data_IF_771935692508
#
_entry.id   IF_771935692508
#
_cell.length_a   1.000
_cell.length_b   1.000
_cell.length_c   1.000
_cell.angle_alpha   90.00
_cell.angle_beta   90.00
_cell.angle_gamma   90.00
#
_symmetry.space_group_name_H-M   'P 1'
#
loop_
_entity.id
_entity.type
_entity.pdbx_description
1 polymer ?
#
# COMPACT_ATOMS: atom_id res chain seq x y z
N UNK A 1 -8.29 -5.84 -2.31
CA UNK A 1 -7.23 -6.54 -2.16
C UNK A 1 -7.30 -7.99 -1.36
N UNK A 2 -6.76 -9.37 -1.15
CA UNK A 2 -7.14 -10.49 -1.20
C UNK A 2 -5.60 -10.89 -0.46
N UNK A 3 -5.54 -11.63 0.82
CA UNK A 3 -4.63 -12.33 0.88
C UNK A 3 -5.06 -13.72 1.01
N UNK A 4 -4.00 -14.68 0.03
CA UNK A 4 -4.51 -16.10 0.66
C UNK A 4 -3.56 -16.48 1.08
N UNK A 5 -3.51 -17.80 2.06
CA UNK A 5 -2.60 -18.19 3.40
C UNK A 5 -3.24 -19.91 3.10
N UNK A 6 -2.74 -20.74 2.44
CA UNK A 6 -2.86 -22.55 2.76
C UNK A 6 -2.19 -22.93 3.54
N UNK A 7 -2.17 -24.01 4.12
CA UNK A 7 -1.38 -25.25 4.43
C UNK A 7 -1.62 -26.63 3.78
N UNK A 8 -0.74 -27.32 3.68
CA UNK A 8 -0.81 -28.65 3.15
C UNK A 8 -0.19 -29.61 4.06
N UNK A 9 -1.04 -30.54 4.53
CA UNK A 9 -1.11 -31.46 5.16
C UNK A 9 -0.79 -31.49 6.93
N UNK A 10 -0.24 -32.45 7.78
CA UNK A 10 -0.78 -32.11 9.05
C UNK A 10 -1.62 -33.13 9.79
N UNK A 11 -1.16 -33.57 10.73
CA UNK A 11 -1.94 -34.40 11.82
C UNK A 11 -2.47 -34.00 13.25
N UNK A 12 -3.26 -33.16 13.86
CA UNK A 12 -4.15 -32.86 12.94
C UNK A 12 -4.18 -32.08 11.61
N UNK A 13 -5.13 -31.27 11.15
CA UNK A 13 -4.90 -30.24 10.38
C UNK A 13 -4.65 -28.53 10.98
N UNK A 14 -3.79 -28.05 10.38
CA UNK A 14 -3.10 -26.74 11.26
C UNK A 14 -4.33 -25.62 11.18
N UNK A 15 -4.66 -24.98 11.73
CA UNK A 15 -5.22 -23.49 12.05
C UNK A 15 -3.81 -22.33 11.04
N UNK A 16 -4.81 -22.03 10.14
CA UNK A 16 -4.34 -20.89 9.74
C UNK A 16 -5.05 -19.44 9.72
N UNK A 17 -4.38 -18.79 10.36
CA UNK A 17 -5.03 -17.58 10.94
C UNK A 17 -3.86 -16.09 10.46
N UNK A 18 -4.24 -14.88 10.50
CA UNK A 18 -3.98 -13.40 9.60
C UNK A 18 -3.99 -12.80 10.83
N UNK A 19 -2.45 -12.16 10.86
CA UNK A 19 -1.79 -11.10 11.98
C UNK A 19 -1.53 -10.21 11.49
N UNK A 20 -1.61 -9.10 12.08
CA UNK A 20 -0.86 -7.29 11.72
C UNK A 20 -0.55 -7.08 13.15
N UNK A 21 1.01 -6.02 13.41
CA UNK A 21 1.16 -5.86 14.35
C UNK A 21 1.11 -6.40 15.72
N UNK A 22 1.11 -7.65 16.04
CA UNK A 22 0.97 -9.07 16.84
C UNK A 22 -0.87 -8.77 17.50
N UNK A 23 -1.43 -8.69 16.61
CA UNK A 23 -3.01 -8.91 16.23
C UNK A 23 -3.31 -9.70 15.70
N UNK A 24 -4.67 -10.56 15.78
CA UNK A 24 -5.61 -11.20 14.93
C UNK A 24 -6.30 -10.54 14.00
N UNK A 25 -6.15 -10.39 12.89
CA UNK A 25 -6.94 -9.89 12.31
C UNK A 25 -8.27 -10.52 11.43
N UNK A 26 -7.79 -11.95 11.30
CA UNK A 26 -9.03 -13.09 10.99
C UNK A 26 -8.31 -14.28 11.26
N UNK A 27 -8.83 -14.96 12.04
CA UNK A 27 -8.85 -16.79 12.38
C UNK A 27 -9.57 -17.75 11.72
N UNK A 28 -10.44 -17.02 10.67
CA UNK A 28 -11.31 -17.95 9.91
C UNK A 28 -10.69 -18.77 9.39
N UNK A 29 -10.81 -20.15 9.08
CA UNK A 29 -10.07 -21.05 8.77
C UNK A 29 -10.73 -21.92 8.10
N UNK A 30 -10.82 -22.52 6.56
CA UNK A 30 -11.82 -23.20 5.70
C UNK A 30 -10.63 -24.81 5.61
N UNK A 31 -11.08 -25.75 5.81
CA UNK A 31 -10.89 -26.96 5.86
C UNK A 31 -10.91 -28.19 4.56
N UNK A 32 -10.56 -28.16 3.43
CA UNK A 32 -10.92 -28.73 2.39
C UNK A 32 -11.57 -30.13 3.07
N UNK A 33 -12.54 -30.97 2.19
CA UNK A 33 -12.96 -32.03 2.38
C UNK A 33 -12.24 -33.69 2.36
N UNK A 34 -10.86 -32.90 1.48
CA UNK A 34 -9.86 -34.24 1.46
C UNK A 34 -8.82 -34.36 2.62
N UNK A 35 -9.43 -33.66 3.45
CA UNK A 35 -8.40 -33.09 5.03
C UNK A 35 -6.93 -33.35 4.48
N UNK A 36 -6.79 -32.70 3.44
CA UNK A 36 -5.01 -32.70 3.26
C UNK A 36 -4.60 -31.10 3.49
N UNK A 37 -5.98 -29.96 3.09
CA UNK A 37 -5.60 -28.75 3.01
C UNK A 37 -6.72 -27.90 4.07
N UNK A 38 -5.60 -26.88 4.48
CA UNK A 38 -6.38 -25.66 5.32
C UNK A 38 -6.18 -24.29 4.57
N UNK A 39 -7.02 -23.43 5.09
CA UNK A 39 -6.90 -21.88 4.04
C UNK A 39 -7.15 -20.97 5.16
N UNK A 40 -6.64 -19.78 5.04
CA UNK A 40 -7.35 -18.75 5.40
C UNK A 40 -7.47 -17.59 4.39
N UNK A 41 -8.60 -16.80 4.23
CA UNK A 41 -8.79 -15.49 3.05
C UNK A 41 -8.77 -14.65 4.04
N UNK A 42 -7.49 -13.12 4.06
CA UNK A 42 -7.67 -12.42 4.09
C UNK A 42 -8.16 -11.20 3.34
N UNK A 43 -9.60 -10.65 3.46
CA UNK A 43 -10.11 -9.62 2.27
C UNK A 43 -10.11 -8.01 3.24
N UNK A 44 -8.63 -7.08 2.63
CA UNK A 44 -9.25 -5.96 2.93
C UNK A 44 -9.86 -5.50 1.97
N UNK A 45 -10.99 -4.53 2.39
CA UNK A 45 -12.16 -3.65 1.48
C UNK A 45 -11.36 -2.67 1.05
N UNK A 46 -10.68 -2.11 2.05
CA UNK A 46 -11.04 -0.28 1.40
C UNK A 46 -9.48 -0.48 1.89
N UNK A 47 -8.12 -0.44 0.82
CA UNK A 47 -6.99 0.29 0.97
C UNK A 47 -6.67 1.67 1.10
N UNK A 48 -6.30 2.31 2.38
CA UNK A 48 -5.69 3.11 2.79
C UNK A 48 -4.26 3.48 2.46
N UNK A 49 -3.87 4.67 2.86
CA UNK A 49 -2.50 4.62 2.97
C UNK A 49 -1.66 4.06 4.17
N UNK A 50 -2.30 3.91 5.83
CA UNK A 50 -1.81 3.69 6.67
C UNK A 50 -1.46 1.77 6.33
N UNK A 51 -1.77 1.29 4.70
CA UNK A 51 -1.74 0.11 4.80
C UNK A 51 -0.16 -0.05 3.59
N UNK A 52 0.46 1.69 3.01
CA UNK A 52 1.62 1.31 2.52
C UNK A 52 2.47 0.83 3.59
N UNK A 53 3.30 -0.40 3.31
CA UNK A 53 4.58 -1.06 3.86
C UNK A 53 3.87 -2.09 5.05
N UNK A 54 2.30 -2.10 5.08
CA UNK A 54 1.88 -2.54 6.20
C UNK A 54 2.13 -4.48 6.02
N UNK A 55 2.64 -4.91 7.31
CA UNK A 55 3.07 -6.86 7.06
C UNK A 55 2.34 -7.14 7.53
N UNK A 56 1.67 -7.71 6.96
CA UNK A 56 0.39 -9.00 7.27
C UNK A 56 1.30 -10.44 7.47
N UNK A 57 1.39 -11.14 8.19
CA UNK A 57 2.07 -12.08 8.87
C UNK A 57 0.96 -13.59 9.11
N UNK A 58 0.46 -14.50 8.02
CA UNK A 58 0.16 -15.76 8.33
C UNK A 58 0.64 -17.04 8.91
N UNK A 59 -0.04 -17.01 10.13
CA UNK A 59 0.14 -18.05 11.21
C UNK A 59 0.16 -19.39 11.33
N UNK A 60 0.50 -20.29 11.23
CA UNK A 60 -0.29 -22.22 10.60
C UNK A 60 0.58 -22.88 11.85
N UNK A 61 -0.63 -22.83 12.82
CA UNK A 61 -0.35 -24.04 13.97
C UNK A 61 -1.61 -25.44 14.06
N UNK A 62 -0.76 -25.83 14.16
CA UNK A 62 -1.52 -27.36 14.19
C UNK A 62 -1.39 -28.27 16.00
N UNK A 63 -0.59 -27.11 16.80
CA UNK A 63 -0.46 -28.10 18.22
C UNK A 63 0.16 -26.74 19.12
N UNK A 64 -0.12 -26.99 20.59
CA UNK A 64 0.27 -25.95 21.35
C UNK A 64 1.62 -26.43 21.95
N UNK A 65 1.85 -27.40 21.15
CA UNK A 65 3.67 -28.20 21.46
C UNK A 65 4.73 -27.39 20.75
N UNK A 66 4.42 -26.86 20.01
CA UNK A 66 5.27 -25.80 18.80
C UNK A 66 4.83 -24.48 18.01
N UNK A 67 5.70 -24.03 18.20
CA UNK A 67 5.74 -22.25 17.66
C UNK A 67 5.08 -22.41 16.32
N UNK A 68 4.15 -21.63 16.01
CA UNK A 68 3.45 -21.52 14.14
C UNK A 68 4.49 -21.38 13.73
N UNK A 69 4.49 -22.10 12.34
CA UNK A 69 5.20 -21.70 11.41
C UNK A 69 4.36 -20.37 10.86
N UNK A 70 5.39 -19.10 10.60
CA UNK A 70 4.76 -17.53 10.08
C UNK A 70 5.57 -17.68 8.60
N UNK A 71 4.57 -17.10 7.89
CA UNK A 71 5.13 -16.31 6.40
C UNK A 71 4.28 -15.00 6.94
N UNK A 72 5.13 -13.90 6.02
CA UNK A 72 5.01 -12.59 5.63
C UNK A 72 5.13 -12.00 4.59
N UNK A 73 3.88 -10.99 4.43
CA UNK A 73 3.56 -10.51 3.11
C UNK A 73 3.51 -9.01 3.56
N UNK A 74 4.35 -7.67 2.49
CA UNK A 74 4.25 -6.52 2.73
C UNK A 74 3.26 -5.95 1.59
N UNK A 75 2.43 -4.80 2.04
CA UNK A 75 1.93 -4.08 0.87
C UNK A 75 2.25 -3.38 0.15
N UNK A 76 2.74 -3.26 -0.97
CA UNK A 76 3.25 -2.07 -1.51
C UNK A 76 2.40 -1.53 -2.40
N UNK A 77 2.30 -0.14 -2.55
CA UNK A 77 0.92 0.38 -3.04
C UNK A 77 1.70 2.11 -3.65
N UNK A 78 1.14 2.27 -5.10
CA UNK A 78 1.63 3.11 -5.80
C UNK A 78 -0.14 3.78 -5.29
N UNK A 79 0.45 5.21 -5.03
CA UNK A 79 0.20 6.53 -4.17
C UNK A 79 0.01 7.51 -5.11
N UNK A 80 -1.10 8.45 -5.41
CA UNK A 80 -1.08 9.50 -6.32
C UNK A 80 -0.68 10.69 -5.26
N UNK A 81 0.32 12.00 -6.00
CA UNK A 81 0.70 12.78 -5.26
C UNK A 81 -0.56 13.54 -4.19
N UNK A 82 -0.21 13.82 -2.74
CA UNK A 82 -1.86 14.78 -2.14
C UNK A 82 -1.57 16.26 -2.93
N UNK A 83 -0.23 16.74 -2.68
CA UNK A 83 -0.04 18.27 -2.93
C UNK A 83 0.77 18.37 -4.40
N UNK A 84 0.25 19.57 -5.07
CA UNK A 84 1.25 19.89 -5.74
C UNK A 84 1.85 21.23 -6.15
N UNK A 85 2.53 22.25 -5.39
CA UNK A 85 2.38 23.45 -5.62
C UNK A 85 3.74 23.92 -6.36
N UNK A 86 3.34 25.09 -6.96
CA UNK A 86 4.16 26.10 -7.91
C UNK A 86 4.97 27.46 -6.72
N UNK A 87 6.42 26.83 -6.36
CA UNK A 87 6.98 27.69 -5.37
C UNK A 87 7.67 29.17 -6.36
N UNK A 88 7.12 30.08 -6.02
CA UNK A 88 7.75 31.69 -6.84
C UNK A 88 8.47 32.79 -5.97
N UNK A 89 9.43 33.38 -5.82
CA UNK A 89 9.86 34.32 -4.85
C UNK A 89 9.22 35.34 -5.12
N UNK A 90 8.47 35.40 -6.25
CA UNK A 90 7.67 36.43 -6.51
C UNK A 90 6.14 36.58 -7.19
N UNK A 91 5.20 37.40 -6.28
CA UNK A 91 3.85 37.42 -6.54
C UNK A 91 3.44 37.45 -8.19
N UNK A 92 4.03 38.35 -8.62
CA UNK A 92 3.93 39.14 -9.91
C UNK A 92 4.61 38.91 -11.23
N UNK A 93 4.93 38.55 -12.19
CA UNK A 93 5.94 38.14 -12.98
C UNK A 93 5.39 39.12 -14.16
N UNK A 94 6.57 39.90 -14.75
CA UNK A 94 6.74 40.86 -15.59
C UNK A 94 7.30 40.10 -17.00
N UNK A 95 6.66 40.96 -18.07
CA UNK A 95 7.30 41.02 -19.19
C UNK A 95 8.73 41.00 -19.50
N UNK A 96 9.62 40.46 -20.39
CA UNK A 96 10.96 40.45 -20.49
C UNK A 96 12.04 39.88 -19.84
N UNK A 97 11.56 39.80 -17.99
CA UNK A 97 12.41 39.23 -17.18
C UNK A 97 12.21 37.83 -16.89
N UNK A 98 13.42 37.44 -16.40
CA UNK A 98 13.43 36.04 -16.00
C UNK A 98 13.04 35.82 -14.42
N UNK A 99 12.44 34.19 -14.47
CA UNK A 99 11.87 33.83 -13.36
C UNK A 99 12.38 32.42 -12.68
N UNK A 100 12.88 31.97 -11.50
CA UNK A 100 12.90 30.71 -11.25
C UNK A 100 12.01 30.42 -10.76
N UNK A 101 11.19 29.36 -11.04
CA UNK A 101 9.48 28.76 -10.41
C UNK A 101 10.56 27.55 -10.11
N UNK A 102 9.60 27.16 -9.10
CA UNK A 102 10.42 25.46 -8.55
C UNK A 102 8.71 24.48 -8.14
N UNK A 103 8.50 23.73 -8.68
CA UNK A 103 7.42 22.84 -8.25
C UNK A 103 8.00 21.88 -7.42
N UNK A 104 7.25 21.57 -6.13
CA UNK A 104 7.44 20.63 -5.24
C UNK A 104 5.74 20.00 -5.40
N UNK A 105 6.01 18.87 -5.59
CA UNK A 105 5.16 17.34 -5.36
C UNK A 105 5.25 16.77 -4.06
N UNK A 106 4.11 16.47 -3.42
CA UNK A 106 4.37 15.37 -1.98
C UNK A 106 3.64 14.72 -2.01
N UNK A 107 3.93 13.30 -1.55
CA UNK A 107 2.91 12.30 -1.17
C UNK A 107 3.08 10.94 -2.36
N UNK A 108 3.59 11.35 -3.66
CA UNK A 108 3.38 10.25 -4.06
C UNK A 108 4.42 9.50 -3.90
N UNK A 109 4.11 7.51 -4.79
CA UNK A 109 4.62 6.60 -4.25
C UNK A 109 4.41 5.69 -5.83
N UNK A 110 5.38 5.58 -6.33
CA UNK A 110 7.11 6.06 -6.67
C UNK A 110 7.08 7.75 -6.38
N UNK A 111 8.07 7.81 -6.75
CA UNK A 111 8.07 9.90 -6.80
C UNK A 111 7.79 10.54 -8.11
N UNK A 112 6.93 11.52 -7.69
CA UNK A 112 6.05 12.02 -9.16
C UNK A 112 6.58 12.50 -10.27
N UNK A 113 6.79 12.02 -11.29
CA UNK A 113 7.20 12.56 -12.66
C UNK A 113 6.84 14.00 -12.85
N UNK A 114 7.62 15.31 -12.31
CA UNK A 114 7.33 16.75 -13.31
C UNK A 114 7.29 17.38 -14.39
N UNK A 115 6.43 17.77 -15.12
CA UNK A 115 6.77 18.46 -16.08
C UNK A 115 5.73 19.46 -16.47
N UNK A 116 6.33 20.76 -17.38
CA UNK A 116 6.28 21.89 -17.49
C UNK A 116 5.45 22.14 -18.61
N UNK A 117 4.63 22.95 -18.93
CA UNK A 117 3.81 23.79 -19.81
C UNK A 117 3.84 25.20 -20.16
N UNK A 118 3.73 25.75 -20.55
CA UNK A 118 3.32 26.92 -20.82
C UNK A 118 2.44 27.30 -21.69
N UNK A 119 1.01 27.69 -21.25
CA UNK A 119 0.60 27.81 -22.41
C UNK A 119 0.59 29.57 -23.29
N UNK A 120 0.78 29.65 -23.76
CA UNK A 120 0.77 31.07 -25.29
C UNK A 120 -0.74 31.80 -24.73
N UNK A 121 -0.62 32.71 -23.49
CA UNK A 121 -1.50 33.78 -23.33
C UNK A 121 -1.28 34.81 -23.98
N UNK A 122 -1.69 35.66 -25.04
CA UNK A 122 -1.29 36.97 -25.50
C UNK A 122 -1.75 38.02 -24.69
N UNK A 123 -0.97 38.56 -23.80
CA UNK A 123 -0.74 39.61 -23.08
C UNK A 123 -1.44 40.80 -24.11
N UNK A 124 -2.92 41.39 -23.95
CA UNK A 124 -3.58 42.06 -24.84
C UNK A 124 -2.46 43.27 -23.75
N UNK A 125 -1.61 44.25 -24.59
CA UNK A 125 -1.10 45.73 -24.05
C UNK A 125 -2.33 46.62 -24.52
N UNK A 126 -2.62 47.29 -23.08
CA UNK A 126 -3.34 48.54 -23.04
C UNK A 126 -2.55 49.79 -23.74
#
# INVERSE_FOLDING_TARGET
MTLTCSATGGKPLAKVSWWRDGKVVTDECQYFPDRKKSQSVLKIEKLSRSHLLAVYSCEVSNSNLQPPLVVRVAVDMYLRPLEVNLIKDHSELSAGKRYNISCRCRGSRPPAVITWWKVRVIALSK
#
